data_IF_591388260081
#
_entry.id   IF_591388260081
#
_cell.length_a   1.000
_cell.length_b   1.000
_cell.length_c   1.000
_cell.angle_alpha   90.00
_cell.angle_beta   90.00
_cell.angle_gamma   90.00
#
_symmetry.space_group_name_H-M   'P 1'
#
loop_
_entity.id
_entity.type
_entity.pdbx_description
1 polymer ?
#
# COMPACT_ATOMS: atom_id res chain seq x y z
N UNK A 1 2.06 -27.60 6.26
CA UNK A 1 2.90 -26.44 5.56
C UNK A 1 1.58 -25.40 5.28
N UNK A 2 1.74 -24.24 5.87
CA UNK A 2 1.20 -23.30 5.67
C UNK A 2 1.16 -22.19 4.92
N UNK A 3 0.52 -22.19 3.62
CA UNK A 3 0.45 -21.34 2.34
C UNK A 3 0.61 -19.94 2.64
N UNK A 4 0.57 -18.93 1.80
CA UNK A 4 0.40 -17.85 1.68
C UNK A 4 -1.20 -17.59 2.35
N UNK A 5 -1.24 -16.47 3.19
CA UNK A 5 -3.10 -16.15 3.22
C UNK A 5 -3.09 -15.21 2.67
N UNK A 6 -4.25 -15.90 1.46
CA UNK A 6 -5.24 -14.91 0.18
C UNK A 6 -5.96 -13.87 1.11
N UNK A 7 -6.25 -12.57 0.45
CA UNK A 7 -7.11 -11.97 0.63
C UNK A 7 -8.36 -12.28 0.71
N UNK A 8 -9.12 -11.78 1.49
CA UNK A 8 -10.79 -12.29 1.22
C UNK A 8 -11.06 -12.42 0.00
N UNK A 9 -10.76 -11.31 -1.15
CA UNK A 9 -11.11 -11.15 -1.96
C UNK A 9 -10.54 -12.08 -3.16
N UNK A 10 -9.65 -12.50 -3.20
CA UNK A 10 -9.05 -13.89 -3.34
C UNK A 10 -9.29 -15.16 -3.39
N UNK A 11 -10.20 -15.21 -1.92
CA UNK A 11 -10.66 -16.38 -1.64
C UNK A 11 -12.49 -16.37 -2.43
N UNK A 12 -12.60 -14.94 -2.82
CA UNK A 12 -14.17 -15.28 -3.68
C UNK A 12 -13.76 -15.33 -4.90
N UNK A 13 -12.69 -14.63 -5.05
CA UNK A 13 -12.27 -15.37 -7.01
C UNK A 13 -11.34 -16.40 -6.97
N UNK A 14 -12.10 -17.48 -6.60
CA UNK A 14 -12.29 -18.74 -7.22
C UNK A 14 -11.99 -19.30 -8.47
N UNK A 15 -10.82 -18.63 -9.16
CA UNK A 15 -10.39 -19.41 -10.57
C UNK A 15 -9.49 -20.83 -10.61
N UNK A 16 -10.14 -21.46 -10.23
CA UNK A 16 -9.68 -22.52 -9.71
C UNK A 16 -9.16 -23.71 -10.94
N UNK A 17 -7.52 -23.03 -10.70
CA UNK A 17 -6.88 -24.37 -11.69
C UNK A 17 -6.11 -24.37 -11.11
N UNK A 18 -5.77 -26.29 -10.77
CA UNK A 18 -5.53 -26.99 -9.59
C UNK A 18 -3.88 -27.03 -9.99
N UNK A 19 -3.01 -26.86 -9.12
CA UNK A 19 -1.50 -26.79 -9.27
C UNK A 19 -0.88 -27.75 -9.96
N UNK A 20 -0.75 -27.95 -11.57
CA UNK A 20 0.21 -28.80 -11.87
C UNK A 20 1.14 -27.86 -12.71
N UNK A 21 2.32 -28.55 -11.95
CA UNK A 21 3.63 -28.00 -12.43
C UNK A 21 4.74 -28.46 -11.69
N UNK A 22 6.17 -28.50 -11.42
CA UNK A 22 7.17 -28.63 -10.52
C UNK A 22 6.79 -27.09 -9.29
N UNK A 23 7.30 -27.88 -8.36
CA UNK A 23 7.57 -27.15 -7.09
C UNK A 23 7.86 -25.83 -6.78
N UNK A 24 8.99 -25.48 -7.64
CA UNK A 24 9.61 -23.94 -8.06
C UNK A 24 8.03 -23.59 -9.08
N UNK A 25 7.81 -23.67 -9.61
CA UNK A 25 6.90 -22.82 -10.69
C UNK A 25 5.31 -22.68 -9.63
N UNK A 26 5.14 -23.42 -8.90
CA UNK A 26 3.98 -23.48 -8.39
C UNK A 26 4.29 -22.41 -6.87
N UNK A 27 5.65 -21.67 -6.62
CA UNK A 27 5.66 -21.01 -5.31
C UNK A 27 5.95 -19.88 -6.55
N UNK A 28 6.27 -19.61 -7.55
CA UNK A 28 6.49 -18.81 -8.45
C UNK A 28 5.27 -17.78 -8.68
N UNK A 29 4.17 -18.84 -9.09
CA UNK A 29 2.94 -18.16 -9.56
C UNK A 29 2.09 -17.73 -8.40
N UNK A 30 2.43 -18.48 -7.19
CA UNK A 30 1.85 -18.11 -5.24
C UNK A 30 2.16 -16.71 -5.45
N UNK A 31 3.49 -16.61 -5.38
CA UNK A 31 4.06 -15.00 -4.98
C UNK A 31 3.80 -14.09 -5.87
N UNK A 32 3.41 -14.28 -7.51
CA UNK A 32 2.99 -13.34 -8.22
C UNK A 32 1.68 -13.54 -8.02
N UNK A 33 0.61 -14.22 -7.82
CA UNK A 33 -0.69 -14.08 -7.19
C UNK A 33 -0.62 -12.79 -6.09
N UNK A 34 0.14 -13.18 -4.99
CA UNK A 34 0.35 -12.23 -3.79
C UNK A 34 0.37 -11.29 -4.29
N UNK A 35 1.44 -10.94 -4.97
CA UNK A 35 2.17 -9.52 -5.51
C UNK A 35 0.56 -8.77 -6.46
N UNK A 36 -0.07 -9.55 -6.90
CA UNK A 36 -1.18 -8.63 -7.43
C UNK A 36 -2.27 -8.47 -6.89
N UNK A 37 -2.32 -9.03 -5.76
CA UNK A 37 -3.64 -9.52 -4.77
C UNK A 37 -2.63 -7.68 -3.69
N UNK A 38 -1.74 -7.73 -3.67
CA UNK A 38 -1.43 -7.02 -2.63
C UNK A 38 -1.32 -5.52 -3.40
N UNK A 39 -0.47 -5.72 -4.77
CA UNK A 39 -0.88 -4.09 -5.23
C UNK A 39 -2.49 -3.64 -5.75
N UNK A 40 -3.18 -4.50 -5.70
CA UNK A 40 -4.51 -3.91 -5.98
C UNK A 40 -5.22 -3.39 -4.37
N UNK A 41 -4.99 -3.96 -3.52
CA UNK A 41 -5.46 -3.79 -1.96
C UNK A 41 -4.33 -2.80 -1.63
N UNK A 42 -3.51 -2.29 -1.71
CA UNK A 42 -2.59 -1.32 -1.45
C UNK A 42 -3.16 -0.08 -2.68
N UNK A 43 -3.71 -0.33 -3.57
CA UNK A 43 -4.15 1.08 -4.39
C UNK A 43 -5.48 1.86 -4.20
N UNK A 44 -6.42 0.21 -3.61
CA UNK A 44 -7.45 0.84 -3.05
C UNK A 44 -7.55 1.35 -1.30
N UNK A 45 -7.04 0.71 -0.67
CA UNK A 45 -6.16 2.05 0.27
C UNK A 45 -5.74 3.27 0.41
N UNK A 46 -4.83 3.27 -1.21
CA UNK A 46 -4.41 4.59 -1.01
C UNK A 46 -4.94 5.46 -1.73
N UNK A 47 -6.36 5.11 -2.54
CA UNK A 47 -7.22 5.70 -3.05
C UNK A 47 -8.25 6.14 -2.07
N UNK A 48 -8.80 5.61 -1.09
CA UNK A 48 -9.59 5.80 0.05
C UNK A 48 -9.56 7.48 1.04
N UNK A 49 -10.49 7.16 1.44
CA UNK A 49 -10.31 8.70 2.73
C UNK A 49 -10.65 8.48 3.66
N UNK A 50 -10.17 8.59 4.85
CA UNK A 50 -10.47 8.15 6.04
C UNK A 50 -11.21 9.46 6.09
N UNK A 51 -12.60 9.22 6.41
CA UNK A 51 -13.98 10.57 7.15
C UNK A 51 -13.83 10.51 8.24
N UNK A 52 -12.63 10.20 9.27
CA UNK A 52 -12.37 10.44 10.67
C UNK A 52 -11.38 10.91 11.13
N UNK A 53 -11.56 12.51 11.82
CA UNK A 53 -9.94 12.80 12.06
C UNK A 53 -9.22 12.16 12.74
N UNK A 54 -7.91 12.27 12.99
CA UNK A 54 -7.30 10.62 13.63
C UNK A 54 -6.85 11.31 14.87
N UNK A 55 -7.12 12.40 15.38
CA UNK A 55 -7.61 12.47 17.23
C UNK A 55 -8.63 12.13 17.72
N UNK A 56 -9.69 11.47 17.10
CA UNK A 56 -11.05 11.03 17.02
C UNK A 56 -10.67 9.57 17.98
N UNK A 57 -9.87 8.73 17.26
CA UNK A 57 -9.38 7.65 17.59
C UNK A 57 -8.53 7.50 18.79
N UNK A 58 -7.92 8.57 19.45
CA UNK A 58 -6.52 8.20 20.02
C UNK A 58 -7.13 7.88 21.50
N UNK A 59 -8.29 7.74 21.67
CA UNK A 59 -8.65 6.98 23.33
C UNK A 59 -9.06 5.28 23.17
N UNK A 60 -9.27 5.30 21.85
CA UNK A 60 -9.79 4.00 21.36
C UNK A 60 -8.77 3.09 20.70
N UNK A 61 -8.00 2.50 21.11
CA UNK A 61 -7.10 2.24 20.68
C UNK A 61 -7.21 1.16 19.51
N UNK A 62 -8.44 0.32 19.89
CA UNK A 62 -9.26 -1.07 19.05
C UNK A 62 -9.45 -0.49 17.70
N UNK A 63 -10.00 0.92 17.81
CA UNK A 63 -11.14 1.71 16.46
C UNK A 63 -10.25 1.95 15.76
N UNK A 64 -8.72 2.74 16.22
CA UNK A 64 -7.47 2.94 14.93
C UNK A 64 -7.08 1.67 13.89
N UNK A 65 -7.12 0.35 14.04
CA UNK A 65 -6.95 -0.64 13.22
C UNK A 65 -8.47 -1.15 12.83
N UNK A 66 -9.49 -0.54 12.63
CA UNK A 66 -10.91 -0.73 12.08
C UNK A 66 -11.19 0.06 10.93
N UNK A 67 -12.38 -0.78 10.33
CA UNK A 67 -12.26 -0.02 8.76
C UNK A 67 -12.39 1.21 9.10
N UNK A 68 -13.18 1.90 9.74
CA UNK A 68 -13.40 3.25 10.23
C UNK A 68 -12.38 4.39 10.41
N UNK A 69 -10.94 3.70 10.26
CA UNK A 69 -9.63 4.31 9.98
C UNK A 69 -9.20 3.97 8.67
N UNK A 70 -9.94 3.29 8.04
CA UNK A 70 -9.36 2.84 6.77
C UNK A 70 -9.17 3.70 5.74
N UNK A 71 -7.88 3.91 4.87
CA UNK A 71 -7.72 4.65 3.98
C UNK A 71 -6.33 5.95 4.53
N UNK A 72 -6.44 7.17 3.46
CA UNK A 72 -5.51 8.04 3.85
C UNK A 72 -6.08 9.44 4.42
N UNK A 73 -5.71 9.91 5.07
CA UNK A 73 -5.79 11.33 5.52
C UNK A 73 -5.85 12.53 4.07
N UNK A 74 -6.83 13.28 4.45
CA UNK A 74 -6.71 14.35 3.28
C UNK A 74 -5.29 15.37 3.32
N UNK A 75 -4.98 15.47 2.60
CA UNK A 75 -3.61 16.44 2.10
C UNK A 75 -3.92 17.80 1.39
N UNK A 76 -5.36 18.00 1.47
CA UNK A 76 -5.58 19.20 0.43
C UNK A 76 -4.85 20.53 1.22
N UNK A 77 -5.27 20.33 2.46
CA UNK A 77 -4.48 21.60 3.08
C UNK A 77 -2.92 21.70 3.22
N UNK A 78 -2.33 20.47 2.97
CA UNK A 78 -0.56 20.60 2.94
C UNK A 78 0.27 21.25 1.23
N UNK A 79 1.00 21.69 1.88
CA UNK A 79 2.26 22.36 0.90
C UNK A 79 2.86 21.70 0.05
N UNK A 80 2.59 21.15 -0.90
CA UNK A 80 3.64 19.82 -1.40
C UNK A 80 4.92 20.32 -2.21
N UNK A 81 5.17 21.54 -2.26
CA UNK A 81 6.41 21.91 -2.42
C UNK A 81 7.60 22.27 -1.03
N UNK A 82 7.07 21.98 0.37
CA UNK A 82 7.45 21.63 1.86
C UNK A 82 8.04 20.37 1.93
N UNK A 83 9.39 21.05 2.14
CA UNK A 83 9.82 19.18 2.68
C UNK A 83 9.41 18.58 3.92
N UNK A 84 9.12 19.00 4.79
CA UNK A 84 8.22 18.92 6.17
C UNK A 84 6.88 17.97 5.97
N UNK A 85 5.93 18.74 4.73
CA UNK A 85 4.80 18.49 4.66
C UNK A 85 4.70 16.92 3.64
N UNK A 86 6.17 17.18 2.87
CA UNK A 86 6.23 15.66 2.26
C UNK A 86 6.45 14.43 2.83
N UNK A 87 7.65 15.17 4.14
CA UNK A 87 7.63 13.59 4.98
C UNK A 87 6.38 13.32 5.90
N UNK A 88 5.73 14.33 6.17
CA UNK A 88 4.26 13.58 6.76
C UNK A 88 3.51 12.84 6.03
N UNK A 89 3.28 13.51 4.35
CA UNK A 89 2.77 12.45 3.70
C UNK A 89 3.47 11.07 3.89
N UNK A 90 4.42 10.94 3.63
CA UNK A 90 5.32 9.51 3.32
C UNK A 90 5.04 9.42 4.86
N UNK A 91 4.74 9.72 5.52
CA UNK A 91 4.49 9.03 7.40
C UNK A 91 2.96 8.58 7.50
N UNK A 92 2.45 9.21 6.82
CA UNK A 92 1.13 8.76 7.08
C UNK A 92 0.84 7.56 5.54
N UNK A 93 1.13 7.52 4.70
CA UNK A 93 1.29 6.35 3.51
C UNK A 93 1.81 5.26 4.26
N UNK A 94 2.89 5.67 4.95
CA UNK A 94 3.47 4.53 5.69
C UNK A 94 2.59 3.68 6.60
N UNK A 95 1.97 4.22 7.76
CA UNK A 95 1.07 3.76 8.78
C UNK A 95 -0.14 3.58 8.71
N UNK A 96 -0.59 3.65 7.11
CA UNK A 96 -1.87 3.23 6.44
C UNK A 96 -1.77 1.94 6.13
N UNK A 97 -0.81 1.78 5.20
CA UNK A 97 -0.07 0.20 4.84
C UNK A 97 0.00 -0.55 5.59
N UNK A 98 0.81 -0.28 7.10
CA UNK A 98 1.09 -0.81 8.43
C UNK A 98 0.22 -1.44 8.88
N UNK A 99 -1.03 -0.46 9.26
CA UNK A 99 -2.29 -0.94 9.85
C UNK A 99 -2.67 -1.76 8.98
N UNK A 100 -2.80 -1.33 7.75
CA UNK A 100 -4.67 -2.13 6.58
C UNK A 100 -3.56 -2.65 6.69
N UNK A 101 -2.61 -3.89 5.81
CA UNK A 101 -2.20 -4.76 5.04
C UNK A 101 -1.12 -5.48 5.91
N UNK A 102 -1.63 -6.25 7.07
CA UNK A 102 -1.20 -7.14 7.73
C UNK A 102 -0.19 -8.23 6.81
N UNK A 103 0.17 -8.51 5.60
CA UNK A 103 0.91 -8.69 4.62
C UNK A 103 1.68 -8.59 4.44
N UNK A 104 2.58 -7.24 4.65
CA UNK A 104 3.34 -6.57 4.71
C UNK A 104 4.05 -6.40 5.96
N UNK A 105 5.19 -5.99 6.10
CA UNK A 105 6.21 -6.04 7.29
C UNK A 105 7.38 -5.18 7.06
N UNK A 106 8.18 -4.37 7.28
CA UNK A 106 9.30 -3.62 7.47
C UNK A 106 8.59 -2.35 6.46
N UNK A 107 7.43 -1.59 6.10
CA UNK A 107 6.72 -1.08 5.44
C UNK A 107 8.01 0.44 5.11
N UNK A 108 8.77 0.94 4.68
CA UNK A 108 9.21 2.25 4.44
C UNK A 108 8.46 2.96 2.92
N UNK A 109 8.37 3.76 3.30
CA UNK A 109 7.80 4.85 2.37
C UNK A 109 8.52 6.10 2.50
N UNK A 110 9.65 6.34 0.94
CA UNK A 110 10.02 7.22 0.53
C UNK A 110 9.73 7.71 -0.63
N UNK A 111 9.70 9.73 -0.64
CA UNK A 111 9.36 10.27 -1.91
C UNK A 111 10.64 10.09 -2.68
N UNK A 112 10.33 9.84 -4.13
CA UNK A 112 11.71 9.28 -5.06
C UNK A 112 12.12 10.92 -5.93
N UNK A 113 11.41 11.31 -5.97
CA UNK A 113 11.12 12.81 -6.76
C UNK A 113 9.74 13.57 -6.69
N UNK A 114 9.68 14.80 -6.93
CA UNK A 114 8.39 15.40 -7.06
C UNK A 114 8.06 16.09 -8.26
N UNK A 115 7.70 16.09 -9.50
CA UNK A 115 7.64 17.02 -10.77
C UNK A 115 6.89 18.09 -11.02
N UNK A 116 7.55 19.40 -10.83
CA UNK A 116 6.86 20.35 -11.17
C UNK A 116 6.41 21.18 -12.20
N UNK A 117 5.28 21.54 -12.52
CA UNK A 117 5.16 22.50 -13.73
C UNK A 117 4.83 23.87 -13.68
N UNK A 118 5.91 24.69 -14.47
CA UNK A 118 5.11 26.01 -13.78
C UNK A 118 5.39 26.53 -11.92
N UNK A 119 5.95 25.54 -11.24
CA UNK A 119 6.01 25.57 -9.89
C UNK A 119 5.00 25.20 -9.24
N UNK A 120 4.00 24.26 -9.39
CA UNK A 120 2.97 23.45 -9.30
C UNK A 120 3.73 21.84 -9.17
N UNK A 121 3.98 21.20 -7.98
CA UNK A 121 3.78 19.69 -8.02
C UNK A 121 2.28 19.45 -8.98
N UNK A 122 3.26 18.70 -9.87
CA UNK A 122 2.22 17.93 -10.43
C UNK A 122 2.13 16.30 -10.28
N UNK A 123 3.23 16.01 -10.12
CA UNK A 123 3.40 14.47 -9.71
C UNK A 123 4.25 13.95 -8.62
N UNK A 124 4.21 13.64 -7.16
CA UNK A 124 5.06 12.80 -6.38
C UNK A 124 5.22 11.37 -6.87
N UNK A 125 6.15 10.50 -6.45
CA UNK A 125 6.80 9.79 -7.06
C UNK A 125 7.22 9.01 -5.61
N UNK A 126 6.36 7.93 -5.28
CA UNK A 126 6.80 7.26 -3.56
C UNK A 126 7.64 5.60 -4.34
N UNK A 127 8.51 5.23 -3.69
CA UNK A 127 8.93 4.12 -3.45
C UNK A 127 8.50 3.37 -1.86
N UNK A 128 7.50 2.49 -2.06
CA UNK A 128 7.06 1.79 -1.18
C UNK A 128 8.14 0.55 -0.96
N UNK A 129 9.09 0.43 0.24
CA UNK A 129 9.65 -1.11 0.10
C UNK A 129 8.77 -1.65 1.64
N UNK A 130 8.80 -3.24 0.99
CA UNK A 130 8.48 -3.53 2.22
C UNK A 130 8.83 -5.42 2.23
N UNK A 131 8.81 -6.29 3.08
CA UNK A 131 8.62 -7.50 3.16
C UNK A 131 7.42 -8.51 3.22
N UNK A 132 7.62 -9.15 2.39
CA UNK A 132 6.42 -9.91 2.10
C UNK A 132 5.92 -11.13 3.08
N UNK A 133 5.22 -11.48 4.14
CA UNK A 133 4.74 -11.77 5.08
C UNK A 133 4.41 -13.13 4.41
N UNK A 134 5.71 -14.16 4.20
CA UNK A 134 5.52 -15.76 3.62
C UNK A 134 6.25 -16.91 4.44
N UNK A 135 5.33 -17.92 4.45
CA UNK A 135 5.36 -18.93 5.85
C UNK A 135 7.21 -19.65 5.97
N UNK A 136 7.43 -19.19 4.28
CA UNK A 136 8.98 -20.00 4.46
C UNK A 136 10.65 -18.95 4.09
N UNK A 137 10.13 -18.13 3.44
CA UNK A 137 11.15 -16.67 3.80
C UNK A 137 10.51 -15.64 3.74
N UNK A 138 10.55 -14.16 4.35
CA UNK A 138 10.44 -13.16 3.99
C UNK A 138 11.01 -12.79 2.65
N UNK A 139 10.54 -12.14 1.87
CA UNK A 139 10.69 -11.40 0.00
C UNK A 139 10.21 -10.19 0.23
N UNK A 140 11.22 -9.64 -0.37
CA UNK A 140 11.84 -7.90 -0.55
C UNK A 140 10.88 -7.55 -1.46
N UNK A 141 10.34 -6.69 -1.55
CA UNK A 141 9.32 -6.14 -2.73
C UNK A 141 9.20 -4.61 -2.54
N UNK A 142 8.86 -3.84 -3.79
CA UNK A 142 9.22 -2.76 -4.24
C UNK A 142 8.01 -2.38 -4.80
N UNK A 143 7.33 -1.15 -4.59
CA UNK A 143 6.19 -0.67 -5.08
C UNK A 143 6.75 0.62 -5.64
N UNK A 144 6.45 1.30 -6.70
CA UNK A 144 6.16 2.26 -6.85
C UNK A 144 5.15 3.26 -7.18
N UNK A 145 4.47 4.29 -6.75
CA UNK A 145 3.25 4.57 -6.23
C UNK A 145 3.58 6.12 -6.64
N UNK A 146 2.38 6.07 -7.80
CA UNK A 146 2.78 7.64 -8.12
C UNK A 146 1.29 8.72 -7.74
N UNK A 147 1.70 9.25 -6.91
CA UNK A 147 0.30 10.60 -6.49
C UNK A 147 0.19 11.39 -7.57
N UNK A 148 -1.04 12.15 -8.04
CA UNK A 148 -1.47 13.03 -8.67
C UNK A 148 -2.15 14.01 -8.05
N UNK A 149 -2.00 15.19 -7.56
CA UNK A 149 -2.60 16.08 -7.01
C UNK A 149 -3.81 16.51 -7.36
N UNK A 150 -3.67 16.71 -8.71
CA UNK A 150 -4.87 17.55 -9.40
C UNK A 150 -6.20 16.19 -9.67
N UNK A 151 -5.52 15.21 -9.27
CA UNK A 151 -6.73 14.04 -9.84
C UNK A 151 -7.14 13.68 -7.93
N UNK A 152 -6.19 13.97 -7.01
CA UNK A 152 -6.13 13.55 -5.55
C UNK A 152 -6.12 11.48 -5.76
N UNK A 153 -5.60 11.09 -6.88
CA UNK A 153 -5.13 9.77 -7.09
C UNK A 153 -3.78 9.18 -6.88
N UNK A 154 -3.68 7.79 -6.26
CA UNK A 154 -2.85 7.10 -6.07
C UNK A 154 -2.75 6.10 -7.72
N UNK A 155 -1.89 5.92 -7.71
CA UNK A 155 -1.31 4.93 -9.26
C UNK A 155 -0.16 4.30 -9.09
N UNK A 156 -0.35 2.33 -8.74
CA UNK A 156 1.01 1.81 -8.61
C UNK A 156 1.06 1.05 -9.86
N UNK A 157 2.68 1.44 -10.27
CA UNK A 157 2.81 1.62 -11.09
C UNK A 157 4.46 0.29 -11.07
N UNK A 158 3.95 -0.77 -11.04
CA UNK A 158 5.17 -1.76 -10.91
C UNK A 158 5.45 -2.19 -9.65
N UNK A 159 5.81 -3.44 -9.82
CA UNK A 159 6.17 -3.84 -8.11
C UNK A 159 7.29 -4.99 -8.21
N UNK A 160 8.98 -4.70 -8.22
CA UNK A 160 9.60 -5.65 -7.93
C UNK A 160 10.07 -6.64 -6.62
#
# INVERSE_FOLDING_TARGET
>A
MRGFTSGLFDRLDDTGEPPSGNRREARARSVEHALRSVTRDLQALLNTRCGVHQASFSPLPAVSGSILNYGLIDFAGMCMNSDTDQQEICKAVQLAIQRHEPRLHKVLVSLRGAKSARGTINRMEFVITAQLKHASMPEAMSFNAVFRPSLQQYSIEGAN
#
